data_IF_824236963306
#
_entry.id   IF_824236963306
#
_cell.length_a   1.000
_cell.length_b   1.000
_cell.length_c   1.000
_cell.angle_alpha   90.00
_cell.angle_beta   90.00
_cell.angle_gamma   90.00
#
_symmetry.space_group_name_H-M   'P 1'
#
loop_
_entity.id
_entity.type
_entity.pdbx_description
1 polymer ?
#
# COMPACT_ATOMS: atom_id res chain seq x y z
N UNK A 1 63.08 -32.17 36.24
CA UNK A 1 62.22 -32.91 35.71
C UNK A 1 61.17 -33.13 36.51
N UNK A 2 60.15 -32.79 36.40
CA UNK A 2 59.01 -33.34 35.05
C UNK A 2 57.76 -33.72 36.86
N UNK A 3 56.44 -33.22 36.29
CA UNK A 3 55.60 -32.51 35.30
C UNK A 3 54.52 -31.77 35.41
N UNK A 4 54.70 -30.56 35.32
CA UNK A 4 53.26 -29.49 35.55
C UNK A 4 52.32 -30.24 34.60
N UNK A 5 51.20 -30.95 35.67
CA UNK A 5 49.92 -31.31 34.67
C UNK A 5 49.50 -29.59 34.10
N UNK A 6 49.62 -29.53 32.74
CA UNK A 6 49.20 -28.39 31.74
C UNK A 6 47.44 -28.98 31.70
N UNK A 7 46.77 -28.13 32.41
CA UNK A 7 45.17 -28.52 32.09
C UNK A 7 44.72 -28.01 30.57
N UNK A 8 44.74 -29.36 30.08
CA UNK A 8 44.80 -28.93 28.29
C UNK A 8 43.09 -28.02 28.27
N UNK A 9 43.53 -27.09 27.94
CA UNK A 9 42.56 -25.92 27.54
C UNK A 9 41.81 -26.70 26.30
N UNK A 10 40.36 -26.63 26.79
CA UNK A 10 39.39 -27.30 25.29
C UNK A 10 38.52 -25.64 24.69
N UNK A 11 39.26 -25.85 23.32
CA UNK A 11 37.88 -24.68 22.73
C UNK A 11 36.74 -25.42 22.45
N UNK A 12 35.88 -23.95 23.00
CA UNK A 12 34.93 -23.93 22.50
C UNK A 12 34.08 -22.89 21.60
N UNK A 13 32.82 -23.58 20.92
CA UNK A 13 32.14 -23.08 19.46
C UNK A 13 30.96 -21.76 20.56
N UNK A 14 31.14 -20.61 20.79
CA UNK A 14 29.64 -19.35 21.15
C UNK A 14 29.03 -19.00 20.12
N UNK A 15 27.70 -18.79 20.35
CA UNK A 15 26.96 -17.82 19.42
C UNK A 15 27.02 -16.37 19.90
N UNK A 16 28.17 -15.41 19.62
CA UNK A 16 28.17 -14.08 20.19
C UNK A 16 26.74 -12.94 19.94
N UNK A 17 26.24 -13.47 18.46
CA UNK A 17 25.27 -12.92 18.11
C UNK A 17 24.56 -13.41 16.82
N UNK A 18 23.27 -13.28 16.40
CA UNK A 18 22.38 -14.11 15.33
C UNK A 18 21.55 -12.92 14.98
N UNK A 19 21.53 -12.38 13.41
CA UNK A 19 20.27 -11.98 12.90
C UNK A 19 19.88 -12.31 11.76
N UNK A 20 19.04 -12.07 11.28
CA UNK A 20 17.78 -12.92 10.27
C UNK A 20 17.34 -11.43 9.41
N UNK A 21 17.36 -11.59 8.01
CA UNK A 21 16.35 -10.63 7.33
C UNK A 21 16.35 -11.22 6.01
N UNK A 22 15.04 -10.44 5.05
CA UNK A 22 14.73 -11.26 4.00
C UNK A 22 15.43 -10.47 2.83
N UNK A 23 15.56 -11.10 1.59
CA UNK A 23 16.09 -10.18 0.28
C UNK A 23 15.56 -10.74 -0.72
N UNK A 24 15.96 -9.84 -2.42
CA UNK A 24 15.40 -10.57 -3.53
C UNK A 24 16.83 -10.19 -4.34
N UNK A 25 16.90 -11.06 -5.26
CA UNK A 25 17.90 -11.05 -6.21
C UNK A 25 17.38 -10.04 -7.24
N UNK A 26 18.39 -9.32 -8.01
CA UNK A 26 19.20 -9.49 -8.38
C UNK A 26 20.46 -8.18 -8.05
N UNK A 27 19.91 -7.60 -6.48
CA UNK A 27 20.95 -6.25 -6.05
C UNK A 27 22.19 -7.18 -5.44
N UNK A 28 21.77 -8.87 -5.16
CA UNK A 28 23.40 -8.59 -4.83
C UNK A 28 24.37 -9.73 -5.61
N UNK A 29 25.39 -9.52 -6.15
CA UNK A 29 26.22 -10.73 -7.25
C UNK A 29 27.47 -10.75 -6.21
N UNK A 30 27.46 -11.60 -5.40
CA UNK A 30 28.57 -11.79 -4.49
C UNK A 30 30.13 -12.42 -5.79
N UNK A 31 31.28 -12.38 -5.44
CA UNK A 31 32.06 -12.04 -6.47
C UNK A 31 32.46 -13.35 -6.45
N UNK A 32 31.73 -14.93 -5.61
CA UNK A 32 31.90 -15.98 -6.01
C UNK A 32 30.42 -16.93 -5.86
N UNK A 33 30.30 -17.12 -7.13
CA UNK A 33 29.00 -18.09 -7.01
C UNK A 33 29.75 -19.54 -7.63
N UNK A 34 28.91 -20.52 -6.69
CA UNK A 34 29.18 -21.73 -7.27
C UNK A 34 28.74 -22.05 -8.91
N UNK A 35 29.66 -23.02 -9.77
CA UNK A 35 28.96 -23.33 -10.72
C UNK A 35 27.77 -23.97 -11.38
N UNK A 36 27.27 -24.88 -10.27
CA UNK A 36 25.96 -25.62 -9.70
C UNK A 36 24.46 -24.49 -10.04
N UNK A 37 25.23 -23.10 -9.33
CA UNK A 37 23.78 -22.62 -9.12
C UNK A 37 24.07 -21.56 -9.69
N UNK A 38 24.86 -21.37 -10.95
CA UNK A 38 24.83 -20.39 -12.48
C UNK A 38 23.62 -20.45 -13.66
N UNK A 39 24.14 -22.27 -13.76
CA UNK A 39 23.01 -22.32 -14.77
C UNK A 39 21.18 -22.35 -14.57
N UNK A 40 20.93 -22.39 -13.54
CA UNK A 40 19.93 -22.14 -13.05
C UNK A 40 18.53 -20.71 -12.39
N UNK A 41 20.45 -19.92 -12.38
CA UNK A 41 19.89 -17.67 -11.99
C UNK A 41 20.37 -17.20 -13.27
N UNK A 42 20.56 -17.64 -14.73
CA UNK A 42 20.76 -16.99 -15.76
C UNK A 42 19.54 -16.88 -16.16
N UNK A 43 18.87 -16.04 -15.87
CA UNK A 43 17.10 -15.61 -16.05
C UNK A 43 17.70 -13.96 -15.45
N UNK A 44 17.70 -12.62 -15.75
CA UNK A 44 17.49 -11.79 -15.10
C UNK A 44 16.38 -11.03 -14.78
N UNK A 45 15.29 -11.78 -15.49
CA UNK A 45 13.78 -11.49 -15.26
C UNK A 45 13.20 -11.98 -14.31
N UNK A 46 14.46 -13.24 -13.43
CA UNK A 46 13.30 -13.52 -12.28
C UNK A 46 14.25 -13.02 -11.17
N UNK A 47 13.32 -12.69 -10.63
CA UNK A 47 13.88 -12.05 -9.06
C UNK A 47 13.45 -13.58 -8.04
N UNK A 48 14.15 -13.61 -7.25
CA UNK A 48 14.52 -15.25 -6.42
C UNK A 48 13.87 -14.67 -5.51
N UNK A 49 12.97 -15.09 -4.68
CA UNK A 49 13.33 -14.52 -2.87
C UNK A 49 14.42 -15.38 -1.95
N UNK A 50 15.46 -14.59 -1.10
CA UNK A 50 16.38 -15.22 -0.27
C UNK A 50 15.88 -14.75 0.61
N UNK A 51 16.65 -15.19 1.98
CA UNK A 51 17.09 -15.23 3.75
C UNK A 51 18.74 -14.87 3.51
N UNK A 52 18.76 -13.77 4.26
CA UNK A 52 20.01 -14.08 4.77
C UNK A 52 20.24 -13.98 6.30
N UNK A 53 20.77 -15.37 7.24
CA UNK A 53 21.04 -15.47 8.06
C UNK A 53 22.57 -15.30 8.66
N UNK A 54 22.64 -14.31 9.30
CA UNK A 54 24.33 -13.82 9.93
C UNK A 54 24.42 -14.69 11.44
N UNK A 55 25.50 -15.08 11.58
CA UNK A 55 26.20 -15.72 12.99
C UNK A 55 27.36 -14.90 13.43
N UNK A 56 27.48 -13.96 14.06
CA UNK A 56 28.71 -13.53 15.13
C UNK A 56 29.21 -14.64 15.89
N UNK A 57 30.12 -15.21 15.55
CA UNK A 57 31.22 -16.42 16.58
C UNK A 57 32.31 -15.63 17.20
N UNK A 58 32.45 -16.97 18.40
CA UNK A 58 33.84 -16.61 18.83
C UNK A 58 34.18 -18.21 19.51
N UNK A 59 35.28 -18.36 19.99
CA UNK A 59 35.77 -18.92 19.85
C UNK A 59 36.47 -18.64 21.62
N UNK A 60 35.96 -19.82 22.50
CA UNK A 60 36.53 -19.68 23.47
C UNK A 60 37.25 -20.91 24.69
N UNK A 61 38.22 -21.03 25.22
CA UNK A 61 38.93 -21.59 25.73
C UNK A 61 38.67 -22.46 27.24
N UNK A 62 38.18 -23.28 27.45
CA UNK A 62 37.60 -23.96 28.38
C UNK A 62 38.68 -24.32 29.11
N UNK A 63 39.14 -24.11 30.56
CA UNK A 63 37.90 -22.96 31.74
C UNK A 63 38.35 -21.63 32.14
N UNK A 64 39.48 -21.66 31.03
CA UNK A 64 39.85 -19.84 31.34
C UNK A 64 39.04 -19.35 30.41
N UNK A 65 38.06 -19.44 29.77
CA UNK A 65 37.08 -18.40 28.89
C UNK A 65 37.71 -17.53 28.30
N UNK A 66 38.90 -17.38 27.96
CA UNK A 66 39.56 -16.99 27.17
C UNK A 66 38.80 -17.15 25.48
N UNK A 67 38.86 -16.09 24.94
CA UNK A 67 38.18 -15.51 23.94
C UNK A 67 39.62 -15.56 22.31
N UNK A 68 39.94 -17.10 21.90
CA UNK A 68 41.03 -16.86 20.73
C UNK A 68 40.78 -16.02 19.72
N UNK A 69 41.83 -15.78 19.01
CA UNK A 69 42.20 -14.76 18.06
C UNK A 69 41.51 -15.69 16.47
N UNK A 70 41.06 -14.89 15.80
CA UNK A 70 40.51 -15.28 14.44
C UNK A 70 41.75 -14.67 13.32
N UNK A 71 41.67 -15.23 12.13
CA UNK A 71 42.19 -15.02 11.09
C UNK A 71 41.67 -16.09 10.08
N UNK A 72 41.29 -14.78 8.62
CA UNK A 72 40.21 -15.59 7.56
C UNK A 72 40.89 -16.01 6.48
N UNK A 73 40.99 -16.71 5.90
CA UNK A 73 41.72 -17.31 4.44
C UNK A 73 40.94 -17.41 3.74
N UNK A 74 40.95 -16.47 3.01
CA UNK A 74 39.94 -16.00 1.56
C UNK A 74 39.93 -17.57 0.85
N UNK A 75 41.05 -18.28 0.74
CA UNK A 75 41.50 -19.39 -0.37
C UNK A 75 40.07 -20.58 0.08
N UNK A 76 39.93 -20.82 1.23
CA UNK A 76 39.17 -22.26 1.77
C UNK A 76 37.62 -21.63 2.46
N UNK A 77 37.60 -20.73 2.29
CA UNK A 77 36.02 -20.15 2.73
C UNK A 77 35.94 -20.50 4.46
N UNK A 78 36.92 -20.58 4.71
CA UNK A 78 36.90 -20.91 6.37
C UNK A 78 37.91 -19.86 7.39
N UNK A 79 37.20 -19.88 8.43
CA UNK A 79 38.41 -19.42 9.59
C UNK A 79 39.54 -20.28 10.30
N UNK A 80 40.33 -19.64 10.52
CA UNK A 80 41.62 -20.11 11.49
C UNK A 80 41.72 -19.70 12.79
N UNK A 81 41.90 -20.76 13.86
CA UNK A 81 41.96 -20.04 15.18
C UNK A 81 43.10 -20.21 15.46
N UNK A 82 44.21 -19.32 16.03
CA UNK A 82 45.58 -19.81 17.09
C UNK A 82 46.51 -20.38 15.81
N UNK A 83 46.60 -19.61 14.59
CA UNK A 83 47.50 -19.87 13.60
C UNK A 83 47.55 -21.11 13.21
N UNK A 84 46.06 -21.86 13.04
CA UNK A 84 45.52 -22.49 12.03
C UNK A 84 45.50 -24.04 13.07
N UNK A 85 45.20 -23.98 14.28
CA UNK A 85 45.23 -25.41 14.89
C UNK A 85 43.77 -25.33 14.66
N UNK A 86 42.84 -24.71 14.51
CA UNK A 86 40.99 -25.04 14.00
C UNK A 86 40.25 -24.54 13.16
N UNK A 87 39.74 -25.07 12.18
CA UNK A 87 38.99 -24.95 11.36
C UNK A 87 37.67 -24.97 11.58
N UNK A 88 36.86 -23.78 10.92
CA UNK A 88 35.27 -24.02 11.31
C UNK A 88 35.07 -24.56 9.74
N UNK A 89 33.80 -25.89 10.02
CA UNK A 89 33.38 -25.84 8.78
C UNK A 89 31.33 -25.70 9.02
N UNK A 90 31.21 -25.66 7.38
CA UNK A 90 29.66 -25.50 7.94
C UNK A 90 28.91 -26.18 6.76
N UNK A 91 27.89 -27.13 7.27
CA UNK A 91 26.95 -27.56 6.32
C UNK A 91 25.85 -27.32 6.79
N UNK A 92 24.83 -26.93 5.20
CA UNK A 92 23.66 -26.34 5.09
C UNK A 92 22.67 -27.25 4.60
N UNK A 93 21.47 -27.94 4.53
CA UNK A 93 20.59 -28.53 4.27
C UNK A 93 20.29 -28.28 2.90
N UNK A 94 20.64 -27.31 1.92
CA UNK A 94 20.02 -26.80 1.25
C UNK A 94 21.01 -26.08 0.64
N UNK A 95 21.26 -25.72 -0.64
CA UNK A 95 21.95 -24.75 -1.29
C UNK A 95 22.23 -23.31 -1.43
N UNK A 96 23.07 -23.09 -0.56
CA UNK A 96 23.62 -21.57 -0.05
C UNK A 96 24.47 -20.63 -0.20
N UNK A 97 24.61 -19.91 -0.56
CA UNK A 97 25.53 -18.54 -0.78
C UNK A 97 26.08 -18.50 0.51
N UNK A 98 27.53 -18.58 1.17
CA UNK A 98 28.39 -18.59 2.55
C UNK A 98 29.40 -17.36 1.93
N UNK A 99 29.12 -16.33 3.02
CA UNK A 99 30.04 -15.34 2.90
C UNK A 99 30.58 -15.31 4.60
N UNK A 100 32.06 -15.38 4.33
CA UNK A 100 32.88 -15.35 6.21
C UNK A 100 33.58 -13.78 5.91
N UNK A 101 33.32 -13.04 7.38
CA UNK A 101 34.54 -11.75 7.43
C UNK A 101 34.65 -11.79 8.82
N UNK A 102 35.53 -11.27 9.02
CA UNK A 102 36.44 -10.85 10.43
C UNK A 102 35.65 -9.98 10.81
N UNK A 103 34.87 -9.43 12.36
CA UNK A 103 34.37 -8.40 12.54
C UNK A 103 35.43 -7.44 13.36
N UNK A 104 36.40 -8.48 13.99
CA UNK A 104 37.10 -7.78 14.96
C UNK A 104 38.50 -8.96 15.18
N UNK A 105 39.33 -9.31 15.87
CA UNK A 105 40.53 -9.74 16.25
C UNK A 105 39.38 -11.44 16.50
N UNK A 106 38.36 -10.66 17.71
CA UNK A 106 38.11 -12.05 18.00
C UNK A 106 36.80 -12.46 17.68
N UNK A 107 36.46 -12.05 16.66
CA UNK A 107 35.03 -12.21 16.13
C UNK A 107 34.63 -12.71 14.68
N UNK A 108 34.29 -13.69 14.11
CA UNK A 108 33.86 -13.78 12.84
C UNK A 108 32.29 -13.73 12.36
N UNK A 109 32.17 -13.15 11.51
CA UNK A 109 30.62 -13.34 10.80
C UNK A 109 31.06 -13.59 9.54
N UNK A 110 29.45 -14.84 9.94
CA UNK A 110 29.40 -15.87 9.03
C UNK A 110 27.64 -15.57 8.21
N UNK A 111 27.57 -15.18 7.05
CA UNK A 111 26.59 -14.86 6.22
C UNK A 111 26.05 -15.51 5.41
N UNK A 112 24.85 -16.33 5.44
CA UNK A 112 24.25 -16.98 4.66
C UNK A 112 22.82 -16.62 4.08
N UNK A 113 23.20 -17.07 2.40
CA UNK A 113 22.19 -16.43 1.48
C UNK A 113 21.49 -17.46 1.21
N UNK A 114 20.03 -17.83 1.77
CA UNK A 114 19.07 -19.41 1.17
C UNK A 114 18.19 -18.74 0.36
N UNK A 115 18.31 -19.24 -0.69
CA UNK A 115 16.86 -19.09 -1.40
C UNK A 115 15.63 -19.45 -0.88
N UNK A 116 14.38 -18.75 -0.83
CA UNK A 116 13.19 -18.91 0.29
C UNK A 116 11.81 -18.75 -1.01
N UNK A 117 11.52 -19.57 -2.00
CA UNK A 117 10.37 -19.88 -2.70
C UNK A 117 9.22 -19.62 -1.76
N UNK A 118 9.11 -20.74 -0.94
CA UNK A 118 8.30 -20.90 -0.18
C UNK A 118 8.25 -21.15 1.19
N UNK A 119 7.84 -21.65 2.52
CA UNK A 119 7.98 -21.90 3.59
C UNK A 119 8.73 -23.10 3.51
N UNK A 120 10.47 -23.31 4.44
CA UNK A 120 10.86 -24.04 4.32
C UNK A 120 11.59 -24.14 5.70
N UNK A 121 12.56 -25.44 6.33
CA UNK A 121 12.87 -25.27 7.56
C UNK A 121 14.18 -25.52 7.01
N UNK A 122 15.25 -24.84 7.38
CA UNK A 122 16.51 -24.86 6.84
C UNK A 122 17.26 -25.49 8.18
N UNK A 123 17.96 -26.65 7.99
CA UNK A 123 19.06 -26.81 8.92
C UNK A 123 20.57 -26.78 8.89
N UNK A 124 21.37 -25.97 9.68
CA UNK A 124 22.88 -25.57 9.58
C UNK A 124 23.46 -26.51 10.83
N UNK A 125 24.40 -26.65 10.42
CA UNK A 125 25.25 -26.92 11.17
C UNK A 125 26.49 -26.65 11.00
N UNK A 126 27.26 -26.13 12.54
CA UNK A 126 28.58 -25.32 12.19
C UNK A 126 29.52 -26.08 13.45
N UNK A 127 30.64 -26.69 12.63
CA UNK A 127 31.54 -27.47 13.27
C UNK A 127 32.70 -27.06 13.28
N UNK A 128 33.11 -26.61 14.69
CA UNK A 128 34.37 -26.77 15.07
C UNK A 128 36.06 -27.49 14.60
N UNK A 129 36.83 -28.17 13.52
CA UNK A 129 37.23 -28.78 13.67
C UNK A 129 39.03 -28.65 13.69
N UNK A 130 39.90 -29.51 14.41
CA UNK A 130 41.41 -30.23 14.02
C UNK A 130 41.75 -29.43 12.58
N UNK A 131 42.79 -28.63 12.27
CA UNK A 131 43.26 -28.43 11.25
C UNK A 131 43.81 -29.68 10.62
N UNK A 132 44.67 -30.44 11.58
CA UNK A 132 45.16 -31.50 11.40
C UNK A 132 44.29 -32.63 10.79
N UNK A 133 42.87 -32.86 11.43
CA UNK A 133 42.01 -33.64 11.19
C UNK A 133 40.85 -33.01 10.94
N UNK A 134 40.11 -32.80 9.62
CA UNK A 134 38.97 -31.61 9.32
C UNK A 134 38.32 -32.81 9.26
N UNK A 135 37.99 -34.09 9.83
CA UNK A 135 36.70 -35.35 10.25
C UNK A 135 36.37 -35.46 11.63
N UNK A 136 37.73 -34.66 12.43
CA UNK A 136 37.77 -34.61 13.88
C UNK A 136 36.54 -33.32 14.56
N UNK A 137 35.34 -33.85 14.96
CA UNK A 137 34.82 -32.42 15.20
C UNK A 137 35.35 -32.55 16.93
N UNK A 138 35.80 -31.03 17.29
CA UNK A 138 35.87 -31.01 18.40
C UNK A 138 35.04 -30.13 19.21
N UNK A 139 33.93 -29.43 18.13
CA UNK A 139 32.54 -29.03 18.87
C UNK A 139 32.00 -28.70 17.42
N UNK A 140 30.53 -28.71 17.96
CA UNK A 140 29.21 -28.07 17.44
C UNK A 140 28.90 -27.65 17.55
N UNK A 141 27.46 -26.87 16.74
CA UNK A 141 26.30 -26.79 17.24
C UNK A 141 25.41 -26.71 16.27
N UNK A 142 24.42 -27.08 16.16
CA UNK A 142 23.10 -27.38 15.24
C UNK A 142 22.05 -26.51 15.60
N UNK A 143 21.65 -25.24 14.28
CA UNK A 143 20.26 -24.43 14.33
C UNK A 143 19.50 -24.91 13.35
N UNK A 144 18.05 -25.77 13.47
CA UNK A 144 17.31 -25.72 12.84
C UNK A 144 16.72 -24.31 13.03
N UNK A 145 16.26 -23.68 11.79
CA UNK A 145 15.30 -22.55 11.21
C UNK A 145 13.98 -22.95 10.58
N UNK A 146 12.90 -22.33 10.43
CA UNK A 146 12.04 -22.02 9.76
C UNK A 146 11.46 -20.77 9.22
N UNK A 147 11.57 -21.03 8.13
CA UNK A 147 11.77 -19.34 7.51
C UNK A 147 10.08 -19.74 6.98
N UNK A 148 9.39 -18.84 7.53
CA UNK A 148 7.87 -18.68 7.06
C UNK A 148 8.45 -17.88 5.49
N UNK A 149 8.47 -18.77 4.10
CA UNK A 149 8.88 -17.69 2.82
C UNK A 149 7.92 -16.28 3.21
N UNK A 150 8.51 -15.39 2.81
CA UNK A 150 8.17 -14.01 2.95
C UNK A 150 6.72 -13.91 1.49
N UNK A 151 5.99 -13.30 1.97
CA UNK A 151 4.33 -12.86 1.32
C UNK A 151 5.23 -11.70 0.44
N UNK A 152 5.78 -12.32 -0.97
CA UNK A 152 6.46 -10.93 -1.96
C UNK A 152 5.68 -9.76 -1.89
N UNK A 153 4.31 -10.20 -1.46
CA UNK A 153 3.85 -8.42 -1.77
C UNK A 153 3.69 -8.12 -0.36
N UNK A 154 3.89 -8.46 0.42
CA UNK A 154 4.42 -7.63 1.77
C UNK A 154 5.83 -6.55 1.36
N UNK A 155 6.42 -6.44 0.63
CA UNK A 155 8.03 -6.08 0.27
C UNK A 155 7.79 -5.32 -1.04
N UNK A 156 8.75 -4.33 -1.21
CA UNK A 156 9.37 -3.18 -1.89
C UNK A 156 10.33 -2.93 -2.24
N UNK A 157 10.66 -2.61 -3.42
CA UNK A 157 12.01 -2.03 -3.39
C UNK A 157 11.82 -0.85 -3.33
N UNK A 158 13.67 -0.74 -1.75
CA UNK A 158 14.41 0.57 -1.22
C UNK A 158 14.40 1.38 -2.51
N UNK A 159 14.71 2.60 -1.88
CA UNK A 159 15.35 3.49 -2.58
C UNK A 159 17.16 3.15 -2.85
N UNK A 160 17.33 2.58 -4.37
CA UNK A 160 18.72 2.24 -5.17
C UNK A 160 18.32 0.73 -4.91
N UNK A 161 19.89 0.31 -4.66
CA UNK A 161 20.38 -1.65 -4.59
C UNK A 161 20.21 -1.91 -3.37
N UNK A 162 19.13 -0.92 -2.01
CA UNK A 162 18.69 -1.46 -0.95
C UNK A 162 18.00 -2.73 -0.96
N UNK A 163 18.25 -3.61 0.51
CA UNK A 163 17.35 -4.29 1.13
C UNK A 163 16.19 -4.05 1.11
N UNK A 164 14.89 -4.93 0.30
CA UNK A 164 13.10 -5.16 0.48
C UNK A 164 12.71 -4.30 1.59
N UNK A 165 11.76 -3.11 1.39
CA UNK A 165 11.61 -2.71 2.87
C UNK A 165 9.80 -3.07 2.37
N UNK A 166 9.72 -3.77 4.10
CA UNK A 166 8.64 -3.74 3.87
C UNK A 166 7.37 -2.53 3.94
N UNK A 167 6.00 -3.47 2.79
CA UNK A 167 5.29 -2.23 2.77
C UNK A 167 4.68 -1.42 4.28
N UNK A 168 4.04 -0.35 3.89
CA UNK A 168 3.49 0.09 4.87
C UNK A 168 1.76 -0.47 4.73
N UNK A 169 1.63 -0.54 6.12
CA UNK A 169 0.15 -0.65 6.31
C UNK A 169 -0.37 0.13 7.25
N UNK A 170 -1.65 0.61 6.93
CA UNK A 170 -2.22 1.31 8.23
C UNK A 170 -1.78 0.67 9.71
N UNK A 171 -1.30 1.59 10.75
CA UNK A 171 -1.57 0.83 12.42
C UNK A 171 -2.65 1.60 13.19
N UNK A 172 -2.38 1.26 14.53
CA UNK A 172 -3.02 1.51 15.79
C UNK A 172 -4.46 1.55 15.32
N UNK A 173 -5.15 1.97 15.72
CA UNK A 173 -6.55 2.01 16.10
C UNK A 173 -7.36 2.46 14.36
N UNK A 174 -6.59 2.94 14.01
CA UNK A 174 -7.06 2.84 12.34
C UNK A 174 -6.83 1.20 11.75
N UNK A 175 -6.10 0.38 11.81
CA UNK A 175 -6.22 -0.50 11.37
C UNK A 175 -6.92 -1.86 12.04
N UNK A 176 -7.76 -1.07 13.27
CA UNK A 176 -8.77 -2.22 13.39
C UNK A 176 -9.98 -2.07 13.54
N UNK A 177 -10.68 -2.65 13.63
CA UNK A 177 -12.14 -3.05 12.89
C UNK A 177 -13.28 -1.97 13.99
N UNK A 178 -12.96 -1.81 14.93
CA UNK A 178 -13.62 -0.83 15.87
C UNK A 178 -13.14 0.69 15.09
N UNK A 179 -12.12 0.98 14.86
CA UNK A 179 -11.46 2.04 14.35
C UNK A 179 -12.17 2.44 12.69
N UNK A 180 -11.87 1.28 12.19
CA UNK A 180 -12.30 1.44 10.64
C UNK A 180 -14.09 1.40 10.76
N UNK A 181 -14.76 0.60 11.44
CA UNK A 181 -16.28 1.10 11.86
C UNK A 181 -16.41 2.63 12.22
N UNK A 182 -15.54 3.25 12.80
CA UNK A 182 -15.77 4.74 13.46
C UNK A 182 -15.72 5.31 12.46
N UNK A 183 -14.45 5.05 11.78
CA UNK A 183 -14.24 6.23 10.28
C UNK A 183 -15.12 6.04 9.55
N UNK A 184 -15.52 4.98 8.96
CA UNK A 184 -16.94 4.03 8.25
C UNK A 184 -17.92 5.12 8.68
N UNK A 185 -18.32 5.37 9.85
CA UNK A 185 -19.86 6.19 10.49
C UNK A 185 -19.44 7.71 9.83
N UNK A 186 -18.34 8.02 9.97
CA UNK A 186 -18.38 9.27 9.86
C UNK A 186 -17.95 9.64 8.44
N UNK A 187 -17.54 8.57 7.56
CA UNK A 187 -17.23 8.63 5.98
C UNK A 187 -18.89 8.23 5.33
N UNK A 188 -19.62 7.68 5.97
CA UNK A 188 -21.28 7.41 5.92
C UNK A 188 -21.85 8.74 5.77
N UNK A 189 -21.70 9.36 6.79
CA UNK A 189 -22.45 10.69 7.20
C UNK A 189 -21.94 12.01 6.53
N UNK A 190 -20.85 11.83 5.85
CA UNK A 190 -19.88 12.82 5.20
C UNK A 190 -20.26 12.97 3.69
N UNK A 191 -20.67 11.43 3.34
CA UNK A 191 -21.12 10.90 1.94
C UNK A 191 -22.67 11.07 1.69
N UNK A 192 -23.39 10.82 2.60
CA UNK A 192 -24.58 11.60 2.72
C UNK A 192 -25.63 12.87 2.75
N UNK A 193 -24.00 13.91 3.15
CA UNK A 193 -24.43 15.12 3.36
C UNK A 193 -24.89 15.21 4.50
N UNK A 194 -24.71 14.24 5.62
CA UNK A 194 -25.62 14.64 6.79
C UNK A 194 -25.21 15.19 8.12
N UNK A 195 -24.49 16.63 7.75
CA UNK A 195 -23.84 17.56 8.14
C UNK A 195 -23.95 18.44 9.22
N UNK A 196 -25.09 18.32 10.13
CA UNK A 196 -26.05 18.19 11.74
C UNK A 196 -25.56 17.17 12.27
N UNK A 197 -26.05 15.69 11.83
CA UNK A 197 -25.27 14.55 12.49
C UNK A 197 -23.51 14.48 12.84
N UNK A 198 -22.99 14.98 11.40
CA UNK A 198 -21.91 14.88 11.31
C UNK A 198 -21.06 15.59 12.95
N UNK A 199 -21.43 16.76 12.72
CA UNK A 199 -20.68 17.80 13.62
C UNK A 199 -21.27 17.21 15.42
N UNK A 200 -22.39 16.81 15.41
CA UNK A 200 -22.98 15.88 16.89
C UNK A 200 -22.26 15.16 17.24
N UNK A 201 -21.55 13.72 16.28
CA UNK A 201 -21.51 12.78 16.52
C UNK A 201 -19.52 13.37 16.45
N UNK A 202 -19.21 14.21 15.93
CA UNK A 202 -17.74 14.60 16.17
C UNK A 202 -17.69 15.38 17.59
N UNK A 203 -18.65 15.89 18.27
CA UNK A 203 -18.60 16.42 19.49
C UNK A 203 -18.51 15.68 20.61
N UNK A 204 -19.52 14.70 20.10
CA UNK A 204 -19.34 13.03 21.02
C UNK A 204 -17.81 12.25 21.09
N UNK A 205 -17.63 12.23 20.23
CA UNK A 205 -16.93 11.05 19.57
C UNK A 205 -15.21 12.52 20.46
N UNK A 206 -15.00 13.78 20.13
CA UNK A 206 -14.20 14.89 21.09
C UNK A 206 -13.92 14.58 22.43
N UNK A 207 -15.51 14.65 22.67
CA UNK A 207 -15.52 13.82 24.67
C UNK A 207 -15.12 12.68 24.69
N UNK A 208 -15.03 11.73 23.82
CA UNK A 208 -14.53 10.71 23.84
C UNK A 208 -13.04 10.25 24.16
N UNK A 209 -12.35 11.28 22.97
CA UNK A 209 -10.66 11.11 23.22
C UNK A 209 -10.74 11.98 24.35
N UNK A 210 -11.52 12.88 25.01
CA UNK A 210 -10.56 13.82 26.03
C UNK A 210 -10.78 12.50 27.40
N UNK A 211 -11.74 11.50 27.39
CA UNK A 211 -11.83 10.91 28.54
C UNK A 211 -10.61 9.52 28.08
N UNK A 212 -10.38 9.15 26.74
CA UNK A 212 -9.69 8.48 26.33
C UNK A 212 -8.94 8.55 24.65
N UNK A 213 -7.96 9.07 25.08
CA UNK A 213 -6.62 9.46 24.30
C UNK A 213 -6.35 8.35 23.64
N UNK A 214 -6.54 6.89 23.76
CA UNK A 214 -6.02 5.92 22.80
C UNK A 214 -6.94 6.72 21.13
N UNK A 215 -8.04 7.19 21.05
CA UNK A 215 -8.89 7.31 19.69
C UNK A 215 -8.46 8.47 19.30
N UNK A 216 -7.37 9.56 19.51
CA UNK A 216 -6.62 10.42 18.76
C UNK A 216 -6.14 10.35 17.59
N UNK A 217 -5.86 9.09 17.42
CA UNK A 217 -5.30 8.54 16.13
C UNK A 217 -6.45 8.81 14.99
N UNK A 218 -7.54 8.43 15.54
CA UNK A 218 -8.30 8.39 14.35
C UNK A 218 -9.24 10.17 14.14
N UNK A 219 -8.89 10.70 14.84
CA UNK A 219 -9.16 12.05 14.73
C UNK A 219 -8.85 13.42 13.19
N UNK A 220 -7.31 12.79 12.71
CA UNK A 220 -7.19 13.24 11.44
C UNK A 220 -8.49 12.91 10.91
N UNK A 221 -8.48 11.52 10.68
CA UNK A 221 -9.28 11.10 9.28
C UNK A 221 -10.58 11.90 9.50
N UNK A 222 -11.35 12.03 10.64
CA UNK A 222 -12.50 12.36 10.87
C UNK A 222 -13.06 13.88 10.50
N UNK A 223 -11.38 14.69 10.66
CA UNK A 223 -11.29 16.45 9.99
C UNK A 223 -10.88 16.01 8.61
N UNK A 224 -10.55 14.97 7.84
CA UNK A 224 -10.57 14.85 6.50
C UNK A 224 -11.57 14.51 6.05
N UNK A 225 -12.57 13.51 6.54
CA UNK A 225 -13.95 13.63 6.31
C UNK A 225 -14.75 14.61 6.25
N UNK A 226 -14.43 15.84 7.27
CA UNK A 226 -15.43 16.78 7.33
C UNK A 226 -14.86 17.37 6.10
N UNK A 227 -13.71 17.82 5.72
CA UNK A 227 -13.12 18.54 4.90
C UNK A 227 -14.20 17.84 3.29
N UNK A 228 -14.20 17.09 3.55
CA UNK A 228 -14.78 16.13 2.14
C UNK A 228 -16.10 16.30 2.02
N UNK A 229 -16.75 16.80 3.68
CA UNK A 229 -18.51 17.08 3.52
C UNK A 229 -18.52 18.53 3.22
N UNK A 230 -17.67 19.64 3.41
CA UNK A 230 -17.63 20.96 3.37
C UNK A 230 -17.46 21.32 1.54
N UNK A 231 -15.97 20.15 0.94
CA UNK A 231 -16.39 20.62 -0.60
C UNK A 231 -17.54 20.13 -1.45
N UNK A 232 -18.33 19.24 -0.46
CA UNK A 232 -19.61 18.40 -0.70
C UNK A 232 -20.68 19.41 -0.81
N UNK A 233 -20.46 20.36 -0.11
CA UNK A 233 -21.54 21.28 0.12
C UNK A 233 -21.36 22.89 -0.33
N UNK A 234 -19.82 23.00 -1.15
CA UNK A 234 -19.82 23.96 -1.93
C UNK A 234 -18.86 25.16 -1.00
N UNK A 235 -18.39 24.89 0.22
CA UNK A 235 -17.62 25.44 1.37
C UNK A 235 -16.30 25.54 1.22
N UNK A 236 -15.91 25.86 0.13
CA UNK A 236 -14.36 25.98 -0.23
C UNK A 236 -13.47 25.94 0.95
N UNK A 237 -13.34 27.28 1.70
CA UNK A 237 -12.88 27.93 3.19
C UNK A 237 -13.07 27.16 4.31
N UNK A 238 -14.08 26.19 4.70
CA UNK A 238 -13.68 25.66 5.50
C UNK A 238 -13.43 24.05 5.53
N UNK A 239 -13.42 23.64 4.03
CA UNK A 239 -12.97 22.94 3.47
C UNK A 239 -11.13 22.98 3.83
N UNK A 240 -10.54 23.78 3.28
CA UNK A 240 -9.26 24.39 3.76
C UNK A 240 -8.85 24.44 5.16
N UNK A 241 -9.89 24.92 5.62
CA UNK A 241 -9.91 25.13 7.43
C UNK A 241 -9.29 23.77 8.00
N UNK A 242 -10.56 22.65 7.66
CA UNK A 242 -10.49 21.45 8.42
C UNK A 242 -9.30 20.50 8.37
N UNK A 243 -8.86 20.44 6.32
CA UNK A 243 -7.55 19.79 5.69
C UNK A 243 -6.44 20.68 6.51
N UNK A 244 -6.37 21.66 6.57
CA UNK A 244 -5.20 22.48 7.54
C UNK A 244 -5.34 21.60 8.94
N UNK A 245 -6.13 21.69 10.00
CA UNK A 245 -6.13 21.15 11.13
C UNK A 245 -6.35 19.53 11.38
N UNK A 246 -6.81 18.60 10.31
CA UNK A 246 -6.29 17.51 10.26
C UNK A 246 -4.99 16.93 10.17
N UNK A 247 -4.17 17.97 9.28
CA UNK A 247 -2.61 18.15 9.08
C UNK A 247 -1.93 18.53 10.49
N UNK A 248 -2.16 19.75 11.18
CA UNK A 248 -1.88 19.84 12.22
C UNK A 248 -1.98 18.85 13.47
N UNK A 249 -2.95 18.10 12.93
CA UNK A 249 -3.36 17.07 14.53
C UNK A 249 -2.66 15.64 14.16
N UNK A 250 -2.57 15.39 12.91
CA UNK A 250 -1.55 14.23 12.63
C UNK A 250 -0.36 14.68 12.89
N UNK A 251 0.37 15.79 12.40
CA UNK A 251 1.86 16.33 13.15
C UNK A 251 2.22 16.24 14.61
N UNK A 252 1.21 16.47 15.16
CA UNK A 252 1.05 17.36 16.69
C UNK A 252 1.37 15.50 17.79
N UNK A 253 0.12 14.61 16.81
CA UNK A 253 0.32 13.24 17.29
C UNK A 253 1.34 12.18 16.65
N UNK A 254 2.21 12.50 16.34
CA UNK A 254 3.15 11.74 15.08
C UNK A 254 2.65 10.31 14.98
N UNK A 255 1.43 10.54 14.27
CA UNK A 255 0.32 10.08 13.62
C UNK A 255 1.39 8.67 12.68
N UNK A 256 1.60 7.06 13.52
CA UNK A 256 2.40 6.57 12.67
C UNK A 256 1.59 6.26 10.99
N UNK A 257 0.35 7.41 10.77
CA UNK A 257 -0.05 6.88 9.76
C UNK A 257 -0.06 8.42 9.13
N UNK A 258 0.58 8.95 9.39
CA UNK A 258 1.08 10.15 8.80
C UNK A 258 1.17 10.74 7.02
N UNK A 259 1.97 9.76 6.59
CA UNK A 259 2.03 9.57 5.40
C UNK A 259 0.31 9.25 4.20
N UNK A 260 -0.55 8.65 4.85
CA UNK A 260 -1.67 8.19 4.41
C UNK A 260 -2.92 9.38 4.31
N UNK A 261 -2.70 10.12 5.87
CA UNK A 261 -2.97 11.44 6.03
C UNK A 261 -2.84 12.35 5.07
N UNK A 262 -1.34 12.60 4.80
CA UNK A 262 -0.66 13.73 3.89
C UNK A 262 -1.58 13.35 2.25
N UNK A 263 -1.35 11.88 1.91
CA UNK A 263 -2.04 11.44 0.55
C UNK A 263 -3.32 11.71 0.52
N UNK A 264 -4.38 11.78 1.81
CA UNK A 264 -5.65 11.84 1.33
C UNK A 264 -5.97 13.82 1.62
N UNK A 265 -4.99 14.09 2.11
CA UNK A 265 -5.30 15.80 1.98
C UNK A 265 -4.75 16.18 0.94
N UNK A 266 -4.20 15.89 0.00
CA UNK A 266 -3.53 16.25 -0.94
C UNK A 266 -4.72 15.91 -2.01
N UNK A 267 -5.69 15.34 -1.95
CA UNK A 267 -6.86 15.01 -2.72
C UNK A 267 -7.58 16.41 -2.70
N UNK A 268 -7.74 16.87 -1.19
CA UNK A 268 -8.44 17.67 -0.74
C UNK A 268 -8.12 19.02 -1.40
N UNK A 269 -6.72 19.40 -1.57
CA UNK A 269 -6.39 20.42 -2.25
C UNK A 269 -6.69 20.45 -3.90
N UNK A 270 -6.18 19.00 -4.15
CA UNK A 270 -6.45 18.94 -5.93
C UNK A 270 -8.21 19.17 -6.25
N UNK A 271 -8.62 18.94 -5.46
CA UNK A 271 -10.55 19.54 -5.80
C UNK A 271 -10.47 20.76 -5.53
N UNK A 272 -10.04 21.35 -4.05
CA UNK A 272 -10.05 23.08 -4.47
C UNK A 272 -9.58 23.54 -5.71
N UNK A 273 -7.92 23.29 -6.07
CA UNK A 273 -7.40 23.61 -7.50
C UNK A 273 -8.36 23.75 -8.36
N UNK A 274 -9.25 22.43 -8.68
CA UNK A 274 -9.91 21.93 -9.62
C UNK A 274 -11.09 22.98 -9.97
N UNK A 275 -11.68 23.59 -8.63
CA UNK A 275 -12.61 24.51 -8.91
C UNK A 275 -12.09 25.47 -9.40
N UNK A 276 -10.88 25.88 -8.74
CA UNK A 276 -10.25 27.61 -9.73
C UNK A 276 -10.33 27.06 -10.35
N UNK A 277 -10.31 26.21 -11.35
CA UNK A 277 -9.54 25.95 -12.91
C UNK A 277 -8.36 25.98 -13.25
N UNK A 278 -7.60 25.32 -11.81
CA UNK A 278 -6.04 25.05 -11.74
C UNK A 278 -5.83 23.33 -12.31
N UNK A 279 -6.01 23.20 -13.56
CA UNK A 279 -5.89 21.46 -13.61
C UNK A 279 -4.47 21.43 -13.59
N UNK A 280 -3.49 21.62 -13.68
CA UNK A 280 -2.23 21.44 -13.59
C UNK A 280 -1.71 21.64 -11.85
N UNK A 281 -2.01 22.59 -11.09
CA UNK A 281 -1.97 22.38 -9.70
C UNK A 281 -2.37 21.12 -9.02
N UNK A 282 -3.56 21.36 -9.68
CA UNK A 282 -4.76 20.30 -9.07
C UNK A 282 -3.92 18.35 -9.39
N UNK A 283 -2.85 18.28 -10.81
CA UNK A 283 -2.41 17.25 -11.21
C UNK A 283 -1.11 17.25 -9.89
N UNK A 284 -0.13 18.23 -9.62
CA UNK A 284 0.84 17.92 -8.55
C UNK A 284 0.79 17.43 -7.55
N UNK A 285 -0.31 17.80 -7.02
CA UNK A 285 -0.78 17.41 -5.83
C UNK A 285 -1.01 16.43 -5.96
N UNK A 286 -1.93 15.61 -6.35
CA UNK A 286 -1.87 13.84 -6.83
C UNK A 286 -0.49 13.29 -7.41
N UNK A 287 -0.03 14.07 -8.05
CA UNK A 287 1.69 13.64 -7.98
C UNK A 287 2.26 13.60 -6.77
N UNK A 288 2.09 14.33 -5.67
CA UNK A 288 2.67 13.90 -4.26
C UNK A 288 1.99 13.11 -3.68
N UNK A 289 0.67 13.12 -4.66
CA UNK A 289 -0.01 11.99 -3.49
C UNK A 289 0.34 10.50 -3.44
N UNK A 290 1.00 10.52 -4.68
CA UNK A 290 1.38 9.16 -5.15
C UNK A 290 2.69 8.96 -4.82
N UNK A 291 3.41 9.54 -4.63
CA UNK A 291 4.55 9.49 -3.65
C UNK A 291 4.39 9.37 -2.38
N UNK A 292 3.91 9.44 -1.98
CA UNK A 292 3.79 9.49 -0.33
C UNK A 292 2.99 8.22 -0.16
N UNK A 293 2.20 7.54 -1.13
CA UNK A 293 1.39 6.31 -1.34
C UNK A 293 2.56 5.05 -1.97
N UNK A 294 3.55 5.51 -2.53
CA UNK A 294 4.96 4.20 -2.92
C UNK A 294 5.15 3.40 -1.87
N UNK A 295 5.53 3.61 -0.95
CA UNK A 295 6.00 2.91 0.11
C UNK A 295 4.37 1.72 0.86
N UNK A 296 3.21 2.02 0.67
CA UNK A 296 2.21 1.40 1.15
C UNK A 296 1.61 -0.13 0.13
N UNK A 297 1.41 -0.39 0.93
CA UNK A 297 0.84 -2.21 0.26
C UNK A 297 -0.25 -1.59 0.16
N UNK A 298 -1.05 -2.53 -1.05
CA UNK A 298 -2.21 -2.31 -1.63
C UNK A 298 -3.52 -2.83 -0.69
N UNK A 299 -4.31 -1.89 -0.64
CA UNK A 299 -5.84 -2.18 0.31
C UNK A 299 -6.53 -0.64 -0.51
N UNK A 300 -7.14 -0.38 0.92
CA UNK A 300 -8.74 0.55 0.36
C UNK A 300 -7.67 1.99 0.35
N UNK A 301 -6.90 2.25 1.20
CA UNK A 301 -5.97 3.88 0.90
C UNK A 301 -5.63 4.07 -0.12
N UNK A 302 -4.75 2.51 -0.34
CA UNK A 302 -4.25 3.52 -2.19
C UNK A 302 -5.19 2.68 -2.87
N UNK A 303 -6.33 2.16 -3.00
CA UNK A 303 -7.19 2.70 -4.07
C UNK A 303 -8.02 3.29 -3.96
N UNK A 304 -8.19 4.20 -3.08
CA UNK A 304 -8.85 5.80 -2.64
C UNK A 304 -8.19 6.39 -3.58
N UNK A 305 -6.49 6.87 -3.29
CA UNK A 305 -5.11 7.37 -3.91
C UNK A 305 -5.81 6.96 -5.78
N UNK A 306 -6.05 5.74 -6.03
CA UNK A 306 -5.61 5.94 -7.56
C UNK A 306 -7.16 6.46 -8.21
N UNK A 307 -8.15 5.78 -7.42
CA UNK A 307 -9.57 6.51 -7.60
C UNK A 307 -9.45 7.49 -7.65
N UNK A 308 -9.03 8.88 -6.88
CA UNK A 308 -8.79 10.02 -6.70
C UNK A 308 -7.95 10.16 -7.87
N UNK A 309 -6.77 10.05 -8.71
CA UNK A 309 -6.53 10.09 -9.98
C UNK A 309 -7.47 10.04 -11.09
N UNK A 310 -8.26 8.32 -11.02
CA UNK A 310 -9.21 8.29 -12.00
C UNK A 310 -10.24 9.49 -12.34
N UNK A 311 -10.80 9.67 -11.33
CA UNK A 311 -11.45 11.12 -10.61
C UNK A 311 -11.56 12.29 -11.44
N UNK A 312 -10.11 12.90 -11.28
CA UNK A 312 -9.09 13.60 -11.37
C UNK A 312 -9.64 13.72 -13.29
N UNK A 313 -9.23 12.76 -14.07
CA UNK A 313 -9.07 12.50 -15.32
C UNK A 313 -10.47 12.78 -15.84
N UNK A 314 -11.46 11.78 -15.21
CA UNK A 314 -12.92 11.76 -15.43
C UNK A 314 -13.20 13.58 -15.89
N UNK A 315 -13.00 13.86 -15.06
CA UNK A 315 -13.68 15.54 -14.86
C UNK A 315 -12.56 16.06 -15.83
N UNK A 316 -11.38 16.11 -15.60
CA UNK A 316 -11.07 16.74 -16.72
C UNK A 316 -11.23 17.00 -18.11
N UNK A 317 -11.38 15.08 -18.67
CA UNK A 317 -11.89 14.55 -20.02
C UNK A 317 -13.09 15.41 -20.22
N UNK A 318 -14.27 15.34 -19.22
CA UNK A 318 -15.35 16.28 -19.17
C UNK A 318 -15.04 17.97 -20.07
N UNK A 319 -14.63 18.20 -19.08
CA UNK A 319 -14.47 19.61 -19.01
C UNK A 319 -13.27 20.37 -19.83
N UNK A 320 -12.46 20.11 -20.00
CA UNK A 320 -11.62 20.71 -20.93
C UNK A 320 -11.03 19.68 -21.90
N UNK A 321 -10.92 18.12 -21.99
CA UNK A 321 -10.58 17.99 -22.27
C UNK A 321 -9.19 16.74 -22.03
N UNK A 322 -8.73 15.75 -22.64
CA UNK A 322 -7.65 15.18 -22.02
C UNK A 322 -7.21 14.43 -23.49
N UNK A 323 -5.53 14.24 -23.32
CA UNK A 323 -4.84 13.26 -24.33
C UNK A 323 -5.17 11.69 -24.47
N UNK A 324 -5.01 11.20 -25.62
CA UNK A 324 -5.01 9.81 -25.76
C UNK A 324 -4.10 9.54 -24.77
N UNK A 325 -2.62 9.39 -23.90
CA UNK A 325 -2.37 8.74 -23.00
C UNK A 325 -2.87 9.04 -21.52
N UNK A 326 -3.27 9.83 -21.39
CA UNK A 326 -4.61 10.34 -20.43
C UNK A 326 -5.37 9.31 -20.60
N UNK A 327 -5.91 8.83 -21.54
CA UNK A 327 -7.63 8.39 -21.54
C UNK A 327 -7.01 7.11 -21.08
N UNK A 328 -5.62 5.90 -22.01
CA UNK A 328 -5.36 5.33 -21.17
C UNK A 328 -5.06 4.67 -19.91
N UNK A 329 -4.05 5.94 -19.27
CA UNK A 329 -4.17 6.26 -18.03
C UNK A 329 -5.13 6.65 -17.17
N UNK A 330 -5.87 6.82 -17.42
CA UNK A 330 -7.74 6.87 -16.73
C UNK A 330 -8.01 5.20 -16.53
N UNK A 331 -8.12 4.60 -17.75
CA UNK A 331 -8.29 3.27 -17.47
C UNK A 331 -7.41 2.48 -16.48
N UNK A 332 -6.93 2.72 -16.83
CA UNK A 332 -5.05 2.14 -15.94
C UNK A 332 -5.66 2.11 -14.49
N UNK A 333 -5.98 3.43 -14.51
CA UNK A 333 -6.39 3.70 -12.78
C UNK A 333 -7.53 3.16 -12.54
N UNK A 334 -8.84 3.60 -13.01
CA UNK A 334 -10.17 2.51 -12.35
C UNK A 334 -9.59 1.02 -12.54
N UNK A 335 -9.01 0.52 -13.18
CA UNK A 335 -8.61 -1.13 -13.06
C UNK A 335 -7.72 -1.42 -11.69
N UNK A 336 -6.84 -0.12 -11.47
CA UNK A 336 -5.90 -0.19 -10.41
C UNK A 336 -6.75 -0.34 -9.17
N UNK A 337 -7.87 0.11 -8.81
CA UNK A 337 -8.91 0.40 -7.83
C UNK A 337 -9.24 -0.83 -7.49
N UNK A 338 -9.88 -1.63 -8.69
CA UNK A 338 -10.31 -3.05 -8.40
C UNK A 338 -8.73 -4.17 -8.06
N UNK A 339 -7.70 -3.76 -9.10
CA UNK A 339 -6.73 -4.85 -7.82
C UNK A 339 -6.09 -4.41 -6.66
N UNK A 340 -6.26 -3.17 -6.95
CA UNK A 340 -5.46 -2.79 -4.84
C UNK A 340 -6.98 -2.99 -3.65
N UNK A 341 -8.24 -3.02 -4.27
CA UNK A 341 -9.54 -4.05 -3.53
C UNK A 341 -9.18 -5.44 -2.92
N UNK A 342 -9.24 -5.86 -4.34
CA UNK A 342 -8.93 -7.59 -4.48
C UNK A 342 -7.41 -8.18 -3.38
N UNK A 343 -7.10 -6.99 -3.21
CA UNK A 343 -5.57 -7.18 -2.50
C UNK A 343 -5.96 -6.91 -0.98
N UNK A 344 -6.42 -5.79 -0.53
CA UNK A 344 -6.78 -6.02 0.45
C UNK A 344 -7.45 -7.07 1.49
N UNK A 345 -6.59 -7.34 2.41
CA UNK A 345 -7.06 -8.65 3.35
C UNK A 345 -7.92 -8.07 4.42
N UNK A 346 -7.94 -6.94 4.55
CA UNK A 346 -9.43 -6.25 6.13
C UNK A 346 -10.64 -6.48 5.31
N UNK A 347 -11.88 -6.34 5.80
CA UNK A 347 -12.87 -6.20 5.61
C UNK A 347 -12.78 -4.46 4.76
N UNK A 348 -13.31 -4.86 3.58
CA UNK A 348 -13.35 -3.54 2.63
C UNK A 348 -14.51 -3.05 2.74
N UNK A 349 -14.73 -1.55 2.60
CA UNK A 349 -15.89 -1.32 2.54
C UNK A 349 -16.24 -1.11 1.12
N UNK A 350 -17.30 -1.08 0.44
CA UNK A 350 -17.66 -1.08 -0.59
C UNK A 350 -17.67 0.49 -1.22
N UNK A 351 -17.50 1.40 -0.29
CA UNK A 351 -17.58 2.72 -0.95
C UNK A 351 -16.38 3.14 -1.85
N UNK A 352 -15.24 3.10 -1.91
CA UNK A 352 -14.52 3.15 -2.91
C UNK A 352 -14.69 2.57 -4.06
N UNK A 353 -15.29 1.38 -4.41
CA UNK A 353 -15.81 0.35 -5.57
C UNK A 353 -17.00 1.16 -6.10
N UNK A 354 -17.83 1.30 -4.88
CA UNK A 354 -19.37 2.41 -5.37
C UNK A 354 -18.63 3.92 -6.09
N UNK A 355 -17.93 4.60 -5.74
CA UNK A 355 -17.39 5.74 -5.77
C UNK A 355 -16.74 5.65 -7.48
N UNK A 356 -16.03 4.77 -7.59
CA UNK A 356 -14.62 3.98 -8.63
C UNK A 356 -15.63 3.89 -9.84
N UNK A 357 -16.98 3.10 -9.46
CA UNK A 357 -17.73 2.65 -11.06
C UNK A 357 -18.61 4.01 -11.20
N UNK A 358 -19.23 4.59 -10.28
CA UNK A 358 -19.67 5.21 -10.19
C UNK A 358 -19.23 6.81 -11.54
N UNK A 359 -17.75 7.07 -11.15
CA UNK A 359 -16.88 7.65 -11.95
C UNK A 359 -16.12 7.34 -13.32
N UNK A 360 -15.94 6.42 -13.27
CA UNK A 360 -15.84 5.30 -14.39
C UNK A 360 -16.79 5.57 -15.43
N UNK A 361 -18.11 5.24 -15.45
CA UNK A 361 -19.12 5.27 -16.40
C UNK A 361 -19.21 6.69 -16.77
N UNK A 362 -19.30 8.29 -15.74
CA UNK A 362 -18.86 9.07 -16.00
C UNK A 362 -18.23 9.47 -17.04
N UNK A 363 -16.82 9.33 -16.90
CA UNK A 363 -15.54 9.20 -17.88
C UNK A 363 -15.91 8.86 -18.84
N UNK A 364 -16.72 7.38 -19.22
CA UNK A 364 -17.24 6.66 -20.60
C UNK A 364 -18.04 7.88 -21.45
N UNK A 365 -19.13 8.51 -20.86
CA UNK A 365 -20.17 8.84 -20.82
C UNK A 365 -19.85 10.50 -21.18
N UNK A 366 -18.35 11.20 -20.73
CA UNK A 366 -17.64 12.16 -21.19
C UNK A 366 -18.52 13.03 -20.33
N UNK A 367 -19.03 12.77 -18.93
CA UNK A 367 -19.66 13.93 -18.34
C UNK A 367 -18.74 14.08 -16.99
N UNK A 368 -19.30 14.94 -16.07
CA UNK A 368 -19.14 15.32 -14.79
C UNK A 368 -20.24 16.08 -13.84
N UNK A 369 -20.22 16.11 -12.69
CA UNK A 369 -21.48 16.50 -11.78
C UNK A 369 -21.09 18.43 -12.01
N UNK A 370 -19.79 18.19 -12.67
CA UNK A 370 -19.68 19.75 -12.33
C UNK A 370 -19.97 20.74 -13.92
N UNK A 371 -20.56 19.76 -14.68
CA UNK A 371 -20.66 20.23 -15.99
C UNK A 371 -22.39 20.35 -16.08
N UNK A 372 -22.70 21.42 -15.53
CA UNK A 372 -24.30 22.14 -15.21
C UNK A 372 -25.11 21.14 -17.14
N UNK A 373 -24.58 22.14 -18.01
CA UNK A 373 -25.00 21.63 -19.46
C UNK A 373 -24.41 21.08 -20.56
N UNK A 374 -24.82 19.57 -20.11
CA UNK A 374 -24.32 18.13 -21.13
C UNK A 374 -24.20 19.02 -22.35
N UNK A 375 -22.89 18.53 -23.24
CA UNK A 375 -22.83 18.97 -24.42
C UNK A 375 -23.31 17.80 -25.32
N UNK A 376 -24.63 18.02 -25.56
CA UNK A 376 -25.20 16.86 -26.08
C UNK A 376 -24.88 16.42 -27.64
N UNK A 377 -24.13 17.38 -28.27
CA UNK A 377 -23.32 17.06 -29.49
C UNK A 377 -22.19 16.43 -28.87
N UNK A 378 -21.48 16.34 -28.15
CA UNK A 378 -20.29 15.64 -27.77
C UNK A 378 -20.42 13.61 -28.44
N UNK A 379 -19.66 13.63 -29.57
CA UNK A 379 -19.72 12.29 -29.57
C UNK A 379 -18.79 11.54 -29.03
N UNK A 380 -19.12 10.35 -28.33
CA UNK A 380 -18.78 9.40 -27.77
C UNK A 380 -18.48 8.26 -28.18
N UNK A 381 -16.97 7.55 -28.67
CA UNK A 381 -17.05 6.38 -29.14
C UNK A 381 -17.96 5.51 -28.63
N UNK A 382 -18.00 3.99 -29.72
CA UNK A 382 -19.42 3.25 -29.40
C UNK A 382 -18.55 2.35 -28.33
N UNK A 383 -17.18 1.80 -28.47
CA UNK A 383 -16.65 1.21 -27.65
C UNK A 383 -16.83 1.96 -26.07
N UNK A 384 -16.64 3.25 -25.81
CA UNK A 384 -16.99 3.67 -24.02
C UNK A 384 -18.54 3.69 -24.15
N UNK A 385 -19.06 3.65 -25.02
CA UNK A 385 -20.48 3.82 -24.52
C UNK A 385 -21.18 2.22 -23.92
N UNK A 386 -20.21 1.10 -24.56
CA UNK A 386 -20.61 0.20 -24.56
C UNK A 386 -19.95 -0.78 -23.42
N UNK A 387 -18.82 -0.28 -22.91
CA UNK A 387 -17.84 -0.24 -21.54
C UNK A 387 -18.96 0.75 -20.38
N UNK A 388 -19.14 1.58 -20.85
CA UNK A 388 -20.21 2.36 -19.81
C UNK A 388 -21.72 1.36 -19.50
N UNK A 389 -22.23 0.83 -20.55
CA UNK A 389 -23.78 -0.03 -20.22
C UNK A 389 -23.61 -1.11 -19.25
N UNK A 390 -22.27 -2.10 -19.38
CA UNK A 390 -21.42 -3.17 -18.75
C UNK A 390 -21.54 -2.84 -17.54
N UNK A 391 -21.19 -1.44 -17.18
CA UNK A 391 -21.06 -0.98 -15.54
C UNK A 391 -22.47 -0.78 -15.24
N UNK A 392 -22.80 -0.14 -15.81
CA UNK A 392 -24.46 0.41 -15.34
C UNK A 392 -25.40 -0.85 -14.99
N UNK A 393 -25.24 -2.07 -15.89
CA UNK A 393 -25.80 -3.04 -15.13
C UNK A 393 -25.37 -4.23 -14.43
N UNK A 394 -24.19 -4.12 -13.81
CA UNK A 394 -23.53 -4.28 -13.07
C UNK A 394 -23.67 -3.77 -12.05
N UNK A 395 -23.89 -2.68 -11.86
CA UNK A 395 -24.49 -1.69 -10.60
C UNK A 395 -26.15 -1.87 -10.04
N UNK A 396 -26.71 -1.72 -11.12
CA UNK A 396 -28.21 -2.11 -11.52
C UNK A 396 -27.96 -3.63 -10.48
N UNK A 397 -27.38 -4.79 -11.25
CA UNK A 397 -27.82 -6.29 -10.47
C UNK A 397 -27.42 -6.53 -9.40
N UNK A 398 -25.98 -6.36 -9.29
CA UNK A 398 -25.22 -6.76 -8.05
C UNK A 398 -24.96 -5.46 -6.88
N UNK A 399 -24.92 -4.51 -7.18
CA UNK A 399 -24.35 -3.61 -6.46
C UNK A 399 -25.32 -2.13 -5.44
N UNK A 400 -26.54 -2.06 -6.32
CA UNK A 400 -26.92 -1.17 -5.65
C UNK A 400 -27.96 -1.39 -4.12
N UNK A 401 -28.01 -2.15 -3.44
CA UNK A 401 -28.29 -2.42 -2.24
C UNK A 401 -27.25 -1.88 -0.92
N UNK A 402 -26.31 -1.32 -1.82
CA UNK A 402 -25.09 -0.51 -1.00
C UNK A 402 -24.84 0.80 -1.31
N UNK A 403 -25.87 0.93 -2.73
CA UNK A 403 -25.56 2.23 -2.65
C UNK A 403 -26.47 3.60 -1.72
N UNK A 404 -25.75 4.15 -0.92
CA UNK A 404 -26.48 5.69 -0.28
C UNK A 404 -27.16 6.63 -0.90
N UNK A 405 -27.96 7.16 -0.18
CA UNK A 405 -28.68 8.71 -0.84
C UNK A 405 -28.17 9.54 -2.59
N UNK A 406 -26.50 9.48 -1.81
CA UNK A 406 -25.13 10.31 -2.71
C UNK A 406 -24.96 9.72 -4.02
N UNK A 407 -24.89 8.66 -3.44
CA UNK A 407 -24.11 7.48 -4.72
C UNK A 407 -25.27 6.91 -5.98
N UNK A 408 -26.38 6.94 -4.86
CA UNK A 408 -27.84 6.54 -5.80
C UNK A 408 -27.95 7.59 -6.87
N UNK A 409 -28.05 8.73 -6.50
CA UNK A 409 -28.80 9.94 -6.79
C UNK A 409 -27.51 10.14 -8.10
N UNK A 410 -25.50 10.46 -8.04
CA UNK A 410 -24.87 10.22 -8.86
C UNK A 410 -25.07 9.21 -9.66
N UNK A 411 -25.42 8.23 -9.67
CA UNK A 411 -25.36 7.34 -10.36
C UNK A 411 -26.55 7.24 -11.75
N UNK A 412 -27.88 7.80 -11.19
CA UNK A 412 -29.13 7.97 -11.58
C UNK A 412 -28.99 9.59 -12.49
N UNK A 413 -28.16 10.05 -12.02
CA UNK A 413 -27.70 11.48 -13.15
C UNK A 413 -26.53 10.72 -14.41
N UNK A 414 -25.63 9.97 -14.69
CA UNK A 414 -24.96 9.34 -15.13
C UNK A 414 -25.64 8.66 -15.67
N UNK A 415 -25.80 8.10 -15.45
CA UNK A 415 -27.25 7.01 -16.18
C UNK A 415 -27.56 7.81 -16.96
N UNK A 416 -28.75 8.71 -16.72
CA UNK A 416 -29.38 9.64 -17.67
C UNK A 416 -28.40 10.25 -18.70
N UNK A 417 -26.74 11.02 -18.68
CA UNK A 417 -26.09 11.30 -19.46
C UNK A 417 -25.82 10.13 -20.56
N UNK A 418 -25.90 8.94 -20.01
CA UNK A 418 -25.55 7.60 -21.00
C UNK A 418 -27.04 7.57 -21.86
N UNK A 419 -28.04 7.85 -21.18
CA UNK A 419 -28.96 7.86 -22.37
C UNK A 419 -29.43 8.74 -23.38
N UNK A 420 -29.21 9.95 -22.55
CA UNK A 420 -29.37 11.40 -23.57
C UNK A 420 -27.89 10.69 -24.52
N UNK A 421 -26.82 10.90 -24.19
CA UNK A 421 -25.73 10.23 -25.19
C UNK A 421 -26.42 9.01 -26.42
N UNK A 422 -26.95 8.07 -25.89
CA UNK A 422 -27.94 7.44 -26.80
C UNK A 422 -28.84 8.23 -27.60
N UNK A 423 -29.21 9.34 -27.14
CA UNK A 423 -30.40 9.48 -28.25
C UNK A 423 -32.01 9.19 -27.32
N UNK A 424 -31.81 7.66 -26.27
CA UNK A 424 -32.62 7.21 -25.93
C UNK A 424 -33.77 8.11 -24.66
N UNK A 425 -33.90 9.36 -24.77
CA UNK A 425 -34.12 10.53 -23.74
C UNK A 425 -35.37 9.78 -22.85
N UNK A 426 -36.16 9.08 -23.65
CA UNK A 426 -37.45 8.44 -22.67
C UNK A 426 -36.86 7.65 -21.96
N UNK A 427 -35.64 6.96 -21.83
CA UNK A 427 -35.26 5.62 -20.46
C UNK A 427 -34.11 6.74 -19.30
N UNK A 428 -33.97 7.89 -20.11
CA UNK A 428 -33.28 9.32 -19.23
C UNK A 428 -34.30 9.92 -18.37
N UNK A 429 -35.86 9.38 -18.05
CA UNK A 429 -36.89 10.28 -17.61
C UNK A 429 -36.52 9.77 -16.28
N UNK A 430 -36.54 8.62 -15.85
CA UNK A 430 -37.32 8.07 -14.56
C UNK A 430 -35.96 8.24 -13.79
N UNK A 431 -34.79 8.10 -13.82
CA UNK A 431 -32.90 8.58 -13.07
C UNK A 431 -33.11 9.89 -12.80
N UNK A 432 -33.49 10.29 -14.03
CA UNK A 432 -33.30 12.13 -13.73
C UNK A 432 -34.53 12.57 -12.39
N UNK A 433 -35.26 11.92 -12.91
CA UNK A 433 -36.61 12.02 -11.38
C UNK A 433 -35.97 11.81 -10.20
N UNK A 434 -35.85 10.27 -10.16
CA UNK A 434 -34.91 9.79 -9.23
C UNK A 434 -34.08 10.76 -8.05
N UNK A 435 -33.12 11.05 -9.09
CA UNK A 435 -32.04 12.30 -8.98
C UNK A 435 -32.39 12.95 -8.36
N UNK A 436 -33.04 13.88 -9.26
CA UNK A 436 -33.93 15.14 -8.59
C UNK A 436 -34.74 14.72 -7.16
N UNK A 437 -35.68 14.25 -6.81
CA UNK A 437 -36.12 13.56 -5.74
C UNK A 437 -34.98 13.44 -4.88
N UNK A 438 -34.23 13.03 -4.47
CA UNK A 438 -33.07 12.54 -3.51
C UNK A 438 -32.57 14.09 -3.48
N UNK A 439 -31.93 14.79 -4.26
CA UNK A 439 -30.99 15.81 -4.23
C UNK A 439 -32.23 17.36 -3.72
N UNK A 440 -33.74 17.01 -3.68
CA UNK A 440 -34.01 18.19 -3.55
C UNK A 440 -34.59 17.75 -1.72
N UNK A 441 -34.65 16.05 -1.37
CA UNK A 441 -35.03 16.07 0.10
C UNK A 441 -33.35 16.24 0.97
N UNK A 442 -32.70 15.80 -0.03
CA UNK A 442 -30.97 16.35 1.09
C UNK A 442 -30.87 17.86 0.99
N UNK A 443 -31.59 18.32 0.25
CA UNK A 443 -31.16 20.13 -0.16
C UNK A 443 -29.85 20.30 -0.79
N UNK A 444 -29.39 19.03 -1.35
CA UNK A 444 -28.44 19.70 -2.61
C UNK A 444 -28.58 20.51 -3.91
N UNK A 445 -28.33 21.17 -3.79
CA UNK A 445 -28.72 22.49 -4.69
C UNK A 445 -27.78 22.09 -6.00
N UNK A 446 -26.59 22.33 -5.71
CA UNK A 446 -25.55 21.61 -7.04
C UNK A 446 -26.59 20.64 -7.81
N UNK A 447 -26.42 19.44 -7.32
CA UNK A 447 -27.10 18.20 -7.81
C UNK A 447 -28.88 18.19 -8.07
N UNK A 448 -29.63 19.13 -7.45
CA UNK A 448 -30.68 19.30 -8.07
C UNK A 448 -30.86 20.03 -8.88
N UNK A 449 -29.93 21.13 -9.42
CA UNK A 449 -29.54 21.95 -10.74
C UNK A 449 -29.59 20.73 -12.01
N UNK A 450 -28.27 20.21 -11.45
CA UNK A 450 -28.00 19.16 -12.80
C UNK A 450 -29.14 18.03 -12.91
N UNK A 451 -29.80 17.38 -12.20
CA UNK A 451 -30.63 16.82 -12.32
C UNK A 451 -32.18 17.26 -13.00
N UNK A 452 -32.34 18.20 -12.45
CA UNK A 452 -33.50 19.25 -13.65
C UNK A 452 -32.69 19.15 -15.03
N UNK A 453 -31.86 19.74 -14.84
CA UNK A 453 -30.91 20.19 -16.12
C UNK A 453 -31.18 19.09 -17.21
N UNK A 454 -31.04 17.74 -16.49
CA UNK A 454 -30.74 16.51 -17.46
C UNK A 454 -32.48 15.92 -17.73
N UNK A 455 -33.22 16.75 -16.78
CA UNK A 455 -35.18 16.03 -16.45
C UNK A 455 -35.08 16.62 -18.07
N UNK A 456 -34.89 18.29 -17.76
CA UNK A 456 -35.24 18.76 -19.23
C UNK A 456 -34.87 18.51 -20.52
N UNK A 457 -33.81 18.39 -21.00
CA UNK A 457 -32.56 17.78 -21.78
C UNK A 457 -33.99 16.30 -22.30
N UNK A 458 -34.04 15.29 -21.61
CA UNK A 458 -34.97 14.39 -21.69
C UNK A 458 -36.71 14.63 -22.55
N UNK A 459 -37.33 15.62 -21.50
CA UNK A 459 -38.39 15.62 -21.90
C UNK A 459 -38.63 16.77 -22.92
N UNK A 460 -37.50 17.64 -23.22
CA UNK A 460 -37.59 19.04 -24.49
C UNK A 460 -36.97 18.40 -25.61
N UNK A 461 -36.25 17.09 -25.92
CA UNK A 461 -36.19 16.42 -26.94
C UNK A 461 -36.93 15.31 -27.43
N UNK A 462 -38.14 15.01 -26.74
CA UNK A 462 -38.83 14.08 -27.20
C UNK A 462 -40.18 14.66 -28.37
N UNK A 463 -39.94 16.22 -27.87
CA UNK A 463 -40.78 17.26 -29.01
C UNK A 463 -40.05 17.26 -30.27
#
# INVERSE_FOLDING_TARGET
MSEEIFQRQTPCLSILGFKRYHGFYPFYRPRQIPPSLDSAMEDPSVRWPYVVVEYQLGIELYPSCEICRWEMNPAEAGFFVNRGEYLIQLNISSPAVILTSSQNRFTGLITLILPSTRPENFTHTVRLCTSLDRNRNVDHFQKLFSVPGPHLDDFQEGPGIEQPVRKLRPKGLWSSRIGMSMVGHFQCLADNGDHVRFIEHKELFQNLIDRNPRFVDLLPLILYEEALLDLHENKPEKARKHAKQALEMSQRYHSPNHCYMLSKLKYVHSALARREGDYEKAQEYLDVSVELLWPCAAGEETAENKYFRAAFLAEKSARVGITAQEDILAEKYFQDVQNHLIADSRPITNRCQIRSKNRQIAFYVKSSRHVKHLDVQRVVPEQQMAKAWQLIQEIETDLLKDYHSKQRMSFDIIKTDYFIRRGNYVQGIEPSVEAFQIAEEKAWHEYKDVARERLHLCIGRMT
#
